data_IF_343319457962
#
_entry.id   IF_343319457962
#
_cell.length_a   1.000
_cell.length_b   1.000
_cell.length_c   1.000
_cell.angle_alpha   90.00
_cell.angle_beta   90.00
_cell.angle_gamma   90.00
#
_symmetry.space_group_name_H-M   'P 1'
#
loop_
_entity.id
_entity.type
_entity.pdbx_description
1 polymer ?
#
# COMPACT_ATOMS: atom_id res chain seq x y z
N UNK A 1 1.28 0.09 -4.84
CA UNK A 1 -0.09 -0.42 -4.39
C UNK A 1 -0.62 0.36 -5.30
N UNK A 2 -1.87 -0.43 -6.15
CA UNK A 2 -2.25 0.13 -7.55
C UNK A 2 -3.98 0.15 -7.34
N UNK A 3 -4.76 1.22 -7.40
CA UNK A 3 -6.37 1.12 -7.05
C UNK A 3 -6.81 0.55 -8.84
N UNK A 4 -7.49 -0.19 -8.43
CA UNK A 4 -8.40 -1.30 -9.36
C UNK A 4 -9.31 -1.15 -9.64
N UNK A 5 -10.09 -0.99 -8.34
CA UNK A 5 -11.74 -0.46 -8.87
C UNK A 5 -11.82 0.15 -7.64
N UNK A 6 -13.44 1.58 -7.99
CA UNK A 6 -14.66 2.17 -6.92
C UNK A 6 -14.98 0.94 -6.56
N UNK A 7 -15.19 1.02 -5.30
CA UNK A 7 -16.28 0.31 -4.26
C UNK A 7 -17.45 0.83 -4.41
N UNK A 8 -18.57 0.67 -5.01
CA UNK A 8 -19.92 1.44 -4.75
C UNK A 8 -20.65 0.72 -3.87
N UNK A 9 -20.91 -0.43 -3.08
CA UNK A 9 -21.29 -0.85 -1.81
C UNK A 9 -20.71 -0.90 -0.86
N UNK A 10 -20.32 0.35 0.08
CA UNK A 10 -19.47 -0.15 1.03
C UNK A 10 -20.48 -1.05 2.46
N UNK A 11 -21.49 -1.77 2.11
CA UNK A 11 -22.04 -1.98 3.05
C UNK A 11 -21.52 -3.40 3.13
N UNK A 12 -20.99 -4.02 2.04
CA UNK A 12 -20.54 -5.91 2.44
C UNK A 12 -19.46 -5.73 2.96
N UNK A 13 -18.83 -4.72 3.58
CA UNK A 13 -17.19 -4.62 4.34
C UNK A 13 -18.07 -4.62 5.33
N UNK A 14 -18.96 -4.54 6.09
CA UNK A 14 -19.32 -4.90 7.64
C UNK A 14 -19.52 -3.61 8.17
N UNK A 15 -20.47 -3.58 9.32
CA UNK A 15 -20.51 -2.04 9.47
C UNK A 15 -19.87 -1.15 10.63
N UNK A 16 -18.51 -1.73 10.85
CA UNK A 16 -17.02 -0.87 11.18
C UNK A 16 -16.33 -0.03 9.80
N UNK A 17 -16.26 -0.87 8.73
CA UNK A 17 -15.70 -0.53 7.52
C UNK A 17 -16.84 0.64 7.21
N UNK A 18 -18.09 0.47 6.77
CA UNK A 18 -19.27 1.12 6.56
C UNK A 18 -18.74 2.39 7.20
N UNK A 19 -19.00 3.05 9.01
CA UNK A 19 -19.57 3.62 9.37
C UNK A 19 -18.33 4.71 9.44
N UNK A 20 -16.82 3.59 8.76
CA UNK A 20 -15.46 4.78 8.46
C UNK A 20 -15.53 5.61 6.87
N UNK A 21 -16.43 4.72 6.32
CA UNK A 21 -16.39 4.96 4.52
C UNK A 21 -17.45 5.77 4.01
N UNK A 22 -18.77 5.68 4.96
CA UNK A 22 -19.68 6.25 4.12
C UNK A 22 -20.03 7.33 3.98
N UNK A 23 -20.44 7.98 3.15
CA UNK A 23 -19.96 9.13 2.42
C UNK A 23 -18.58 9.30 1.79
N UNK A 24 -17.99 9.02 1.64
CA UNK A 24 -16.10 9.03 0.92
C UNK A 24 -16.36 8.03 -0.40
N UNK A 25 -15.42 8.62 -1.21
CA UNK A 25 -15.41 7.91 -2.47
C UNK A 25 -14.32 6.34 -1.94
N UNK A 26 -15.08 5.67 -2.09
CA UNK A 26 -14.05 3.71 -1.67
C UNK A 26 -13.57 3.21 -2.47
N UNK A 27 -11.97 3.01 -2.85
CA UNK A 27 -11.76 2.42 -3.82
C UNK A 27 -10.67 1.21 -3.06
N UNK A 28 -10.54 0.12 -4.27
CA UNK A 28 -9.73 -1.00 -3.96
C UNK A 28 -8.19 -1.16 -4.58
N UNK A 29 -7.69 -1.36 -3.43
CA UNK A 29 -6.12 -1.52 -3.82
C UNK A 29 -5.87 -2.82 -3.80
N UNK A 30 -4.75 -2.98 -5.02
CA UNK A 30 -4.02 -4.40 -4.65
C UNK A 30 -2.50 -3.71 -4.90
N UNK A 31 -2.34 -5.02 -3.92
CA UNK A 31 -0.66 -4.84 -3.67
C UNK A 31 -0.31 -6.18 -4.79
N UNK A 32 0.76 -5.27 -5.94
CA UNK A 32 1.57 -6.50 -6.90
C UNK A 32 2.60 -7.15 -6.08
N UNK A 33 1.78 -8.12 -5.59
CA UNK A 33 2.79 -9.41 -5.26
C UNK A 33 4.48 -9.23 -5.89
N UNK A 34 5.32 -9.22 -4.89
CA UNK A 34 6.66 -8.91 -5.30
C UNK A 34 6.64 -10.55 -6.53
N UNK A 35 7.06 -10.57 -7.54
CA UNK A 35 7.44 -11.20 -8.72
C UNK A 35 8.52 -12.81 -7.45
N UNK A 36 8.22 -13.66 -7.63
CA UNK A 36 8.77 -14.94 -6.83
C UNK A 36 9.75 -15.02 -7.99
N UNK A 37 11.11 -14.63 -7.97
CA UNK A 37 12.42 -14.82 -8.58
C UNK A 37 12.78 -13.74 -9.23
N UNK A 38 12.32 -12.30 -8.59
CA UNK A 38 13.61 -11.37 -8.83
C UNK A 38 14.14 -11.10 -7.57
N UNK A 39 15.39 -11.75 -7.64
CA UNK A 39 16.30 -11.82 -6.47
C UNK A 39 16.76 -10.23 -6.41
N UNK A 40 16.84 -9.53 -5.97
CA UNK A 40 17.28 -7.95 -5.50
C UNK A 40 18.69 -7.82 -5.36
N UNK A 41 19.03 -7.57 -6.86
CA UNK A 41 20.90 -7.48 -7.51
C UNK A 41 21.23 -7.06 -5.30
N UNK A 42 22.34 -7.78 -5.07
CA UNK A 42 22.97 -7.61 -3.58
C UNK A 42 23.43 -5.80 -3.92
N UNK A 43 22.72 -4.90 -3.30
CA UNK A 43 22.65 -3.40 -3.55
C UNK A 43 23.78 -2.86 -2.57
N UNK A 44 25.01 -2.52 -2.94
CA UNK A 44 26.03 -2.47 -1.79
C UNK A 44 26.07 -1.72 -1.30
N UNK A 45 25.31 -0.32 -1.57
CA UNK A 45 25.25 0.73 -0.74
C UNK A 45 24.10 1.21 -0.88
N UNK A 46 23.00 0.73 0.25
CA UNK A 46 21.65 1.51 0.34
C UNK A 46 21.51 1.85 1.79
N UNK A 47 20.98 3.26 1.84
CA UNK A 47 20.03 4.00 2.94
C UNK A 47 19.14 3.82 3.14
N UNK A 48 18.36 3.80 4.45
CA UNK A 48 16.88 3.49 4.75
C UNK A 48 16.60 4.84 5.27
N UNK A 49 15.01 5.62 4.88
CA UNK A 49 14.74 6.25 5.19
C UNK A 49 13.07 5.88 5.80
N UNK A 50 12.54 6.49 7.01
CA UNK A 50 11.88 6.11 7.79
C UNK A 50 10.93 7.93 7.77
N UNK A 51 10.07 7.11 7.07
CA UNK A 51 9.00 8.73 6.58
C UNK A 51 7.59 8.21 7.38
N UNK A 52 6.20 9.03 7.22
CA UNK A 52 5.43 8.79 7.81
C UNK A 52 4.44 8.72 6.56
N UNK A 53 3.98 8.11 5.75
CA UNK A 53 3.13 7.86 4.70
C UNK A 53 1.70 8.35 5.14
N UNK A 54 1.03 8.56 6.41
CA UNK A 54 0.82 9.22 6.86
C UNK A 54 0.33 8.87 8.56
N UNK A 55 -0.26 8.46 9.23
CA UNK A 55 -0.33 8.02 11.01
C UNK A 55 0.74 6.75 10.92
N UNK A 56 1.16 6.18 9.98
CA UNK A 56 2.18 5.07 10.03
C UNK A 56 3.41 5.27 9.77
N UNK A 57 4.68 4.79 10.49
CA UNK A 57 6.30 4.79 9.90
C UNK A 57 5.85 3.84 8.45
N UNK A 58 6.77 4.22 8.04
CA UNK A 58 6.71 3.17 7.00
C UNK A 58 8.52 3.09 6.63
N UNK A 59 9.25 2.57 6.37
CA UNK A 59 10.64 2.47 6.21
C UNK A 59 10.70 2.42 4.48
N UNK A 60 11.68 3.20 3.53
CA UNK A 60 11.94 2.81 2.48
C UNK A 60 13.08 2.71 2.25
N UNK A 61 13.79 1.85 1.26
CA UNK A 61 15.10 1.33 1.07
C UNK A 61 15.50 1.67 -0.60
N UNK A 62 16.14 2.67 -0.47
CA UNK A 62 17.14 3.54 -1.38
C UNK A 62 18.12 3.07 -2.14
N UNK A 63 18.57 2.32 -2.83
CA UNK A 63 19.76 1.60 -3.03
C UNK A 63 20.51 2.49 -4.52
N UNK A 64 21.49 2.80 -4.03
CA UNK A 64 22.17 3.54 -5.68
C UNK A 64 22.69 2.17 -6.50
N UNK A 65 22.63 2.32 -7.84
CA UNK A 65 23.08 1.15 -8.81
C UNK A 65 24.77 1.42 -9.05
#
# INVERSE_FOLDING_TARGET
MAVTERIENVNELGPFIYNLCRGKETFRLQRHEPIPGMQKREALDCFKIRHFENKFVVETKICSF
#
